data_IF_575264533435
#
_entry.id   IF_575264533435
#
_cell.length_a   1.000
_cell.length_b   1.000
_cell.length_c   1.000
_cell.angle_alpha   90.00
_cell.angle_beta   90.00
_cell.angle_gamma   90.00
#
_symmetry.space_group_name_H-M   'P 1'
#
loop_
_entity.id
_entity.type
_entity.pdbx_description
1 polymer ?
#
# COMPACT_ATOMS: atom_id res chain seq x y z
N UNK A 1 23.71 2.68 -2.87
CA UNK A 1 23.29 2.47 -4.46
C UNK A 1 22.56 2.82 -5.29
N UNK A 2 21.47 1.66 -5.07
CA UNK A 2 20.30 1.07 -5.97
C UNK A 2 18.96 1.97 -5.41
N UNK A 3 18.67 2.55 -4.15
CA UNK A 3 17.88 3.92 -4.25
C UNK A 3 18.14 4.60 -5.07
N UNK A 4 19.19 5.47 -5.16
CA UNK A 4 19.24 7.03 -5.91
C UNK A 4 18.80 6.57 -7.70
N UNK A 5 19.36 5.19 -8.23
CA UNK A 5 18.96 4.84 -9.48
C UNK A 5 17.23 4.68 -9.54
N UNK A 6 16.39 4.40 -8.30
CA UNK A 6 15.07 3.98 -8.06
C UNK A 6 14.82 5.40 -8.57
N UNK A 7 14.61 6.58 -7.46
CA UNK A 7 14.47 7.90 -7.68
C UNK A 7 14.63 8.46 -9.08
N UNK A 8 15.63 8.62 -9.35
CA UNK A 8 16.27 8.87 -10.51
C UNK A 8 15.10 8.56 -11.57
N UNK A 9 15.14 7.43 -11.59
CA UNK A 9 14.32 6.56 -12.97
C UNK A 9 12.68 7.02 -12.46
N UNK A 10 11.88 6.85 -11.71
CA UNK A 10 11.15 7.72 -11.29
C UNK A 10 10.41 9.17 -11.83
N UNK A 11 11.43 9.99 -11.45
CA UNK A 11 11.47 11.13 -11.97
C UNK A 11 11.71 11.12 -13.04
N UNK A 12 12.57 10.82 -13.92
CA UNK A 12 12.25 10.64 -15.33
C UNK A 12 11.05 10.19 -16.18
N UNK A 13 10.67 9.09 -15.66
CA UNK A 13 9.17 8.61 -16.10
C UNK A 13 7.99 9.68 -15.91
N UNK A 14 8.12 10.54 -14.43
CA UNK A 14 7.41 11.53 -14.54
C UNK A 14 7.18 13.26 -15.66
N UNK A 15 8.46 13.05 -15.48
CA UNK A 15 8.81 14.41 -16.54
C UNK A 15 8.38 13.79 -17.87
N UNK A 16 8.42 12.69 -18.43
CA UNK A 16 8.25 12.18 -19.57
C UNK A 16 6.50 12.06 -20.23
N UNK A 17 5.82 11.56 -19.15
CA UNK A 17 4.60 11.49 -18.25
C UNK A 17 4.32 12.79 -18.48
N UNK A 18 4.48 13.50 -18.21
CA UNK A 18 4.15 15.32 -18.50
C UNK A 18 4.07 16.03 -19.98
N UNK A 19 4.98 15.09 -20.74
CA UNK A 19 5.46 15.34 -22.23
C UNK A 19 4.32 14.97 -23.08
N UNK A 20 4.56 13.55 -22.71
CA UNK A 20 3.19 12.41 -23.53
C UNK A 20 1.68 13.14 -23.46
N UNK A 21 1.47 13.43 -21.96
CA UNK A 21 0.08 13.98 -21.77
C UNK A 21 0.10 15.27 -20.91
N UNK A 22 0.46 16.39 -22.24
CA UNK A 22 0.16 17.27 -21.72
C UNK A 22 -0.86 17.74 -21.24
N UNK A 23 -1.27 18.86 -20.27
CA UNK A 23 -2.65 19.56 -19.87
C UNK A 23 -3.19 18.28 -18.85
N UNK A 24 -2.81 17.36 -18.51
CA UNK A 24 -2.95 16.44 -17.64
C UNK A 24 -2.07 16.55 -16.24
N UNK A 25 -2.84 16.51 -15.67
CA UNK A 25 -2.50 15.83 -14.25
C UNK A 25 -1.94 15.27 -13.79
N UNK A 26 -0.33 14.82 -13.81
CA UNK A 26 0.50 13.64 -13.43
C UNK A 26 0.40 13.39 -11.77
N UNK A 27 0.12 12.31 -11.09
CA UNK A 27 -0.02 12.02 -9.90
C UNK A 27 0.88 10.67 -9.53
N UNK A 28 1.96 11.15 -9.20
CA UNK A 28 2.89 10.39 -8.45
C UNK A 28 2.62 9.45 -7.43
N UNK A 29 1.47 8.33 -7.53
CA UNK A 29 1.42 7.55 -6.07
C UNK A 29 1.75 6.03 -5.94
N UNK A 30 1.96 5.95 -4.59
CA UNK A 30 2.12 4.61 -4.20
C UNK A 30 1.66 3.67 -3.72
N UNK A 31 1.64 2.26 -4.10
CA UNK A 31 0.78 1.74 -3.28
C UNK A 31 1.33 0.28 -3.27
N UNK A 32 0.40 -0.45 -2.34
CA UNK A 32 1.02 -1.63 -1.37
C UNK A 32 -0.03 -2.06 -0.93
N UNK A 33 -0.57 -3.16 -0.27
CA UNK A 33 -1.25 -4.34 0.72
C UNK A 33 -0.57 -4.41 1.91
N UNK A 34 -2.08 -3.75 2.86
CA UNK A 34 -1.29 -4.72 4.53
C UNK A 34 -2.97 -5.77 4.58
N UNK A 35 -2.44 -6.89 5.01
CA UNK A 35 -2.95 -7.99 6.09
C UNK A 35 -3.30 -7.36 7.35
N UNK A 36 -4.40 -7.22 8.25
CA UNK A 36 -5.35 -7.25 9.46
C UNK A 36 -5.66 -8.34 9.92
N UNK A 37 -5.30 -9.18 10.66
CA UNK A 37 -5.72 -10.65 11.00
C UNK A 37 -6.37 -10.02 12.67
N UNK A 38 -7.06 -11.25 12.71
CA UNK A 38 -7.63 -11.15 14.29
C UNK A 38 -6.75 -11.83 15.53
N UNK A 39 -5.56 -12.03 14.63
CA UNK A 39 -4.47 -12.68 15.93
C UNK A 39 -3.88 -11.51 16.00
N UNK A 40 -3.21 -10.81 17.39
CA UNK A 40 -2.83 -10.00 17.88
C UNK A 40 -1.49 -10.37 17.96
N UNK A 41 -0.22 -9.21 17.21
CA UNK A 41 0.86 -9.51 18.05
C UNK A 41 1.83 -9.18 19.30
N UNK A 42 1.70 -9.60 20.40
CA UNK A 42 1.91 -9.14 21.61
C UNK A 42 3.17 -8.17 21.23
N UNK A 43 3.38 -6.60 21.89
CA UNK A 43 4.15 -5.92 22.59
C UNK A 43 4.86 -5.62 23.32
N UNK A 44 5.93 -5.03 23.57
CA UNK A 44 6.44 -4.99 25.41
C UNK A 44 5.54 -4.01 25.71
N UNK A 45 5.22 -3.82 26.94
CA UNK A 45 4.39 -2.97 27.91
C UNK A 45 5.33 -2.99 28.90
N UNK A 46 5.13 -2.05 29.88
CA UNK A 46 5.57 -1.27 30.57
C UNK A 46 4.92 -2.41 31.98
N UNK A 47 5.82 -2.93 32.93
CA UNK A 47 5.05 -3.53 34.21
C UNK A 47 6.12 -3.95 35.20
N UNK A 48 5.09 -4.26 36.06
CA UNK A 48 6.05 -4.35 38.00
C UNK A 48 7.42 -5.47 37.34
N UNK A 49 8.32 -5.10 37.93
CA UNK A 49 9.22 -6.29 37.99
C UNK A 49 8.75 -7.64 38.63
N UNK A 50 9.20 -9.01 37.89
CA UNK A 50 8.62 -10.26 37.86
C UNK A 50 6.73 -10.75 37.51
N UNK A 51 6.26 -9.20 37.16
CA UNK A 51 4.86 -9.96 36.60
C UNK A 51 4.55 -10.17 35.07
N UNK A 52 4.48 -11.22 34.88
CA UNK A 52 4.19 -11.40 32.90
C UNK A 52 2.89 -10.57 32.81
N UNK A 53 2.75 -9.71 32.53
CA UNK A 53 1.47 -9.23 31.69
C UNK A 53 0.73 -10.40 31.24
N UNK A 54 -0.62 -10.64 31.24
CA UNK A 54 -1.38 -11.58 30.71
C UNK A 54 -1.84 -10.57 29.14
N UNK A 55 -2.04 -10.88 27.88
CA UNK A 55 -2.85 -10.18 26.69
C UNK A 55 -3.90 -11.23 25.91
N UNK A 56 -4.85 -11.28 25.68
CA UNK A 56 -5.91 -11.70 25.50
C UNK A 56 -5.67 -12.03 23.84
N UNK A 57 -5.23 -13.00 23.53
CA UNK A 57 -5.10 -13.46 22.26
C UNK A 57 -7.00 -14.07 21.45
N UNK A 58 -7.01 -13.72 20.04
CA UNK A 58 -7.86 -14.61 19.26
C UNK A 58 -7.18 -15.78 18.98
N UNK A 59 -7.25 -16.97 18.75
CA UNK A 59 -7.14 -17.95 17.31
C UNK A 59 -7.60 -18.07 16.34
N UNK A 60 -8.36 -17.13 15.61
CA UNK A 60 -9.29 -17.17 14.89
C UNK A 60 -8.30 -16.73 13.29
N UNK A 61 -7.71 -17.34 12.47
CA UNK A 61 -7.31 -17.07 11.81
C UNK A 61 -7.93 -16.70 10.40
N UNK A 62 -8.15 -15.17 10.52
CA UNK A 62 -9.25 -14.08 9.78
C UNK A 62 -8.27 -13.19 9.14
N UNK A 63 -8.28 -13.00 7.97
CA UNK A 63 -7.87 -11.67 7.47
C UNK A 63 -8.38 -10.88 6.66
N UNK A 64 -8.34 -9.80 6.87
CA UNK A 64 -8.70 -8.58 5.82
C UNK A 64 -7.67 -7.62 5.23
N UNK A 65 -7.52 -7.37 3.68
CA UNK A 65 -6.55 -6.67 3.14
C UNK A 65 -7.26 -4.88 2.48
N UNK A 66 -6.07 -4.46 3.39
CA UNK A 66 -6.31 -3.14 2.80
C UNK A 66 -5.01 -2.65 2.02
N UNK A 67 -6.07 -2.51 0.63
CA UNK A 67 -5.26 -1.99 -0.14
C UNK A 67 -5.02 -0.79 -0.25
N UNK A 68 -3.82 0.26 -0.79
CA UNK A 68 -3.91 1.15 -0.61
C UNK A 68 -2.96 2.00 -1.56
N UNK A 69 -3.09 2.83 -2.05
CA UNK A 69 -2.42 4.33 -2.83
C UNK A 69 -2.47 5.37 -2.40
N UNK A 70 -1.26 6.35 -2.04
CA UNK A 70 -1.10 7.49 -1.50
C UNK A 70 0.00 8.26 -2.26
N UNK A 71 -0.63 9.56 -2.39
CA UNK A 71 0.62 10.98 -2.78
C UNK A 71 1.27 11.08 -1.66
N UNK A 72 2.77 11.38 -1.49
CA UNK A 72 3.20 11.73 -0.80
C UNK A 72 3.43 13.43 -0.95
N UNK A 73 3.66 14.11 -1.83
CA UNK A 73 3.34 15.33 -2.15
C UNK A 73 2.25 16.18 -1.52
N UNK A 74 1.03 15.69 -1.80
CA UNK A 74 -0.75 16.70 -1.48
C UNK A 74 -0.86 15.64 -0.82
N UNK A 75 -0.48 14.68 -0.03
CA UNK A 75 -1.32 13.62 0.88
C UNK A 75 -2.79 13.39 0.13
N UNK A 76 -2.70 13.20 -0.59
CA UNK A 76 -4.40 12.62 -1.35
C UNK A 76 -3.95 11.09 -1.68
N UNK A 77 -4.86 10.51 -0.76
CA UNK A 77 -4.84 9.06 -0.84
C UNK A 77 -6.25 7.94 -1.51
N UNK A 78 -6.08 6.66 -1.77
CA UNK A 78 -6.97 6.07 -1.76
C UNK A 78 -6.99 4.61 -0.82
N UNK A 79 -7.86 4.46 -0.50
CA UNK A 79 -7.89 2.98 0.27
C UNK A 79 -8.92 2.12 0.24
N UNK A 80 -9.06 0.91 -0.11
CA UNK A 80 -10.21 -0.36 -0.18
C UNK A 80 -9.92 -1.11 1.25
N UNK A 81 -10.94 -1.79 1.57
CA UNK A 81 -10.60 -3.03 2.28
C UNK A 81 -11.13 -4.30 1.62
N UNK A 82 -10.24 -5.22 1.38
CA UNK A 82 -10.54 -6.31 0.26
C UNK A 82 -10.46 -7.79 1.34
N UNK A 83 -11.54 -8.62 1.11
CA UNK A 83 -11.36 -9.85 1.67
C UNK A 83 -9.88 -10.82 1.46
N UNK A 84 -9.68 -10.28 0.37
CA UNK A 84 -8.39 -11.57 -0.65
C UNK A 84 -7.01 -10.92 -0.51
N UNK A 85 -5.85 -10.93 -1.06
CA UNK A 85 -5.02 -10.24 -1.51
C UNK A 85 -4.79 -11.13 -3.11
N UNK A 86 -4.83 -10.27 -4.11
CA UNK A 86 -5.04 -11.40 -5.03
C UNK A 86 -5.34 -10.68 -6.41
N UNK A 87 -4.98 -11.03 -7.51
CA UNK A 87 -5.55 -10.17 -8.66
C UNK A 87 -6.36 -9.75 -9.06
N UNK A 88 -7.71 -10.49 -8.82
CA UNK A 88 -9.10 -9.74 -8.71
C UNK A 88 -9.21 -8.41 -8.08
N UNK A 89 -9.54 -8.72 -6.87
CA UNK A 89 -9.07 -7.71 -5.80
C UNK A 89 -8.21 -6.51 -6.20
N UNK A 90 -6.93 -6.73 -6.75
CA UNK A 90 -6.22 -5.55 -7.08
C UNK A 90 -7.04 -4.79 -8.44
N UNK A 91 -7.58 -5.85 -9.61
CA UNK A 91 -7.82 -5.39 -10.61
C UNK A 91 -9.46 -4.12 -9.83
N UNK A 92 -10.18 -4.48 -9.11
CA UNK A 92 -11.06 -4.13 -8.23
C UNK A 92 -10.77 -2.54 -8.13
N UNK A 93 -9.93 -2.55 -7.68
CA UNK A 93 -8.60 -1.34 -6.42
C UNK A 93 -8.07 -0.70 -7.45
N UNK A 94 -7.45 -0.85 -8.67
CA UNK A 94 -7.35 -0.43 -9.86
C UNK A 94 -8.11 0.92 -10.54
N UNK A 95 -9.36 -0.24 -11.18
CA UNK A 95 -10.78 0.32 -11.20
C UNK A 95 -11.04 1.46 -10.45
N UNK A 96 -11.53 1.14 -9.00
CA UNK A 96 -12.10 2.19 -8.52
C UNK A 96 -11.13 3.46 -7.94
N UNK A 97 -9.55 3.40 -8.00
CA UNK A 97 -8.82 4.42 -8.23
C UNK A 97 -8.67 5.45 -8.98
N UNK A 98 -8.97 4.34 -10.53
CA UNK A 98 -8.50 5.11 -12.00
C UNK A 98 -10.31 6.31 -11.86
N UNK A 99 -11.25 5.67 -11.06
CA UNK A 99 -12.66 6.45 -11.39
C UNK A 99 -11.85 7.66 -10.21
N UNK A 100 -11.76 7.31 -9.01
CA UNK A 100 -11.18 8.43 -8.21
C UNK A 100 -10.92 9.13 -8.56
N UNK A 101 -9.79 9.75 -9.88
CA UNK A 101 -9.40 10.54 -10.33
C UNK A 101 -9.38 10.36 -11.81
N UNK A 102 -10.64 10.50 -12.19
CA UNK A 102 -10.54 10.44 -13.63
C UNK A 102 -9.65 11.28 -14.90
N UNK A 103 -9.56 12.52 -14.28
CA UNK A 103 -8.62 13.46 -15.35
C UNK A 103 -7.35 13.40 -14.93
N UNK A 104 -7.07 12.57 -14.10
CA UNK A 104 -5.43 12.78 -13.82
C UNK A 104 -4.67 11.53 -14.65
N UNK A 105 -3.17 11.58 -15.03
CA UNK A 105 -2.70 10.39 -15.15
C UNK A 105 -2.14 9.84 -13.66
N UNK A 106 -1.71 8.66 -13.41
CA UNK A 106 -1.66 7.46 -12.31
C UNK A 106 -0.28 7.21 -12.84
N UNK A 107 1.01 7.48 -12.07
CA UNK A 107 2.36 6.55 -12.29
C UNK A 107 2.01 6.14 -10.43
N UNK A 108 1.55 4.88 -10.74
CA UNK A 108 1.26 4.09 -9.72
C UNK A 108 2.46 3.18 -9.53
N UNK A 109 3.81 3.68 -8.34
CA UNK A 109 4.52 3.13 -8.09
C UNK A 109 4.08 1.64 -6.58
N UNK A 110 4.67 0.67 -7.52
CA UNK A 110 4.17 -0.81 -6.32
C UNK A 110 5.19 -1.47 -6.15
N UNK A 111 5.44 -2.90 -5.74
CA UNK A 111 6.28 -3.45 -5.37
C UNK A 111 6.48 -4.63 -6.58
N UNK A 112 7.28 -5.76 -6.78
CA UNK A 112 7.43 -6.61 -7.10
C UNK A 112 6.28 -7.88 -7.12
N UNK A 113 5.37 -7.82 -6.52
CA UNK A 113 4.60 -8.85 -5.69
C UNK A 113 4.20 -9.59 -6.98
N UNK A 114 4.08 -10.97 -7.25
CA UNK A 114 3.91 -11.95 -8.29
C UNK A 114 1.89 -11.57 -8.94
N UNK A 115 1.31 -11.09 -8.35
CA UNK A 115 -0.13 -10.71 -8.95
C UNK A 115 -0.10 -9.52 -9.72
N UNK A 116 0.91 -8.62 -9.50
CA UNK A 116 1.39 -7.34 -10.20
C UNK A 116 1.82 -7.62 -11.81
N UNK A 117 2.44 -8.91 -11.67
CA UNK A 117 3.08 -9.23 -13.36
C UNK A 117 2.42 -10.78 -13.65
N UNK A 118 0.72 -10.88 -13.30
CA UNK A 118 0.02 -11.85 -13.67
C UNK A 118 -0.62 -11.40 -14.62
N UNK A 119 -0.52 -12.45 -16.03
CA UNK A 119 -1.46 -12.14 -17.14
C UNK A 119 -2.84 -11.60 -17.00
N UNK A 120 -3.71 -11.40 -15.85
CA UNK A 120 -4.69 -11.28 -15.65
C UNK A 120 -5.34 -9.98 -14.96
N UNK A 121 -3.77 -8.74 -14.75
CA UNK A 121 -3.94 -7.65 -14.64
C UNK A 121 -4.37 -6.95 -15.67
N UNK A 122 -5.77 -5.81 -15.19
CA UNK A 122 -6.33 -4.99 -16.36
C UNK A 122 -5.97 -4.01 -15.76
N UNK A 123 -5.34 -3.29 -16.33
CA UNK A 123 -4.81 -2.09 -16.11
C UNK A 123 -5.88 -0.52 -16.70
N UNK A 124 -6.33 -0.06 -16.14
CA UNK A 124 -7.18 1.36 -16.55
C UNK A 124 -6.28 2.45 -17.51
N UNK A 125 -6.56 2.95 -18.38
CA UNK A 125 -5.70 3.65 -19.20
C UNK A 125 -5.24 4.61 -18.85
N UNK A 126 -5.81 5.39 -17.54
CA UNK A 126 -4.95 6.83 -16.95
C UNK A 126 -4.05 5.79 -15.45
N UNK A 127 -3.58 4.33 -15.79
CA UNK A 127 -3.23 4.06 -15.11
C UNK A 127 -2.13 3.62 -15.06
N UNK A 128 -0.20 3.96 -15.17
CA UNK A 128 0.70 3.07 -15.53
C UNK A 128 1.46 3.08 -14.22
N UNK A 129 2.04 1.39 -14.39
CA UNK A 129 2.51 1.12 -12.99
C UNK A 129 4.07 0.93 -13.84
N UNK A 130 4.56 1.34 -12.67
CA UNK A 130 6.40 1.50 -12.18
C UNK A 130 6.15 0.35 -10.99
N UNK A 131 7.33 -0.39 -11.54
CA UNK A 131 7.56 -1.42 -10.27
C UNK A 131 9.07 -0.76 -9.80
N UNK A 132 8.68 -0.57 -8.47
CA UNK A 132 9.60 -0.37 -7.36
C UNK A 132 11.04 -1.77 -7.72
N UNK A 133 12.56 -1.28 -7.03
CA UNK A 133 13.35 -2.36 -7.22
C UNK A 133 12.94 -3.23 -6.24
N UNK A 134 12.84 -4.48 -5.77
CA UNK A 134 13.03 -5.54 -5.12
C UNK A 134 13.85 -5.04 -3.66
N UNK A 135 13.05 -5.30 -2.44
CA UNK A 135 14.46 -5.21 -1.36
C UNK A 135 14.83 -3.82 -1.35
N UNK A 136 13.54 -3.02 -1.63
CA UNK A 136 13.87 -1.29 -1.07
C UNK A 136 12.46 -0.96 -0.26
N UNK A 137 11.62 -1.38 0.28
CA UNK A 137 11.40 -0.87 1.50
C UNK A 137 10.52 0.44 1.53
N UNK A 138 12.22 0.93 1.94
CA UNK A 138 12.30 2.55 2.12
C UNK A 138 12.07 3.35 0.66
N UNK A 139 11.45 3.13 0.22
CA UNK A 139 11.01 3.41 -1.20
C UNK A 139 9.63 3.56 -1.85
N UNK A 140 8.67 2.80 -0.60
CA UNK A 140 7.42 2.88 -0.72
C UNK A 140 6.91 3.86 0.54
N UNK A 141 6.54 4.90 0.38
CA UNK A 141 6.64 5.52 1.69
C UNK A 141 4.87 5.24 2.68
N UNK A 142 4.00 4.58 2.00
CA UNK A 142 2.54 3.66 2.11
C UNK A 142 2.77 2.65 3.62
N UNK A 143 3.93 2.15 3.68
CA UNK A 143 4.37 1.47 4.75
C UNK A 143 4.54 2.21 6.32
N UNK A 144 5.01 3.30 5.95
CA UNK A 144 4.58 4.18 7.32
C UNK A 144 3.17 3.92 7.66
N UNK A 145 2.62 4.30 6.83
CA UNK A 145 0.85 4.44 7.14
C UNK A 145 0.70 2.95 8.00
N UNK A 146 1.02 2.09 7.45
CA UNK A 146 0.45 0.63 7.64
C UNK A 146 1.42 0.66 9.21
N UNK A 147 2.15 1.06 9.19
CA UNK A 147 3.24 1.29 10.31
C UNK A 147 2.28 1.39 11.73
N UNK A 148 1.86 3.09 11.10
CA UNK A 148 1.36 3.99 12.15
C UNK A 148 -0.47 3.21 12.63
N UNK A 149 -1.15 2.37 11.54
CA UNK A 149 -2.37 2.21 11.61
C UNK A 149 -2.29 0.95 12.74
N UNK A 150 -0.83 0.32 12.84
CA UNK A 150 -1.01 -1.02 13.40
C UNK A 150 -0.30 -0.68 14.66
N UNK A 151 -0.47 0.51 15.05
CA UNK A 151 0.53 0.89 16.14
C UNK A 151 -0.68 1.46 17.02
N UNK A 152 -1.72 2.40 16.62
CA UNK A 152 -2.96 3.05 16.94
C UNK A 152 -3.75 1.95 17.41
N UNK A 153 -4.25 1.01 16.50
CA UNK A 153 -5.82 0.21 16.56
C UNK A 153 -4.68 -1.18 16.59
N UNK A 154 -3.73 -1.76 16.65
CA UNK A 154 -4.01 -3.44 16.51
C UNK A 154 -2.93 -3.61 17.76
N UNK A 155 -2.69 -3.23 18.73
CA UNK A 155 -1.73 -2.97 19.76
C UNK A 155 -2.36 -3.56 20.73
N UNK A 156 -1.80 -5.48 21.29
CA UNK A 156 -2.34 -5.73 22.77
C UNK A 156 -3.92 -5.40 22.85
N UNK A 157 -5.03 -5.33 21.66
CA UNK A 157 -6.25 -5.22 21.75
C UNK A 157 -7.06 -6.44 21.10
N UNK A 158 -8.02 -7.26 21.64
CA UNK A 158 -8.81 -8.38 20.95
C UNK A 158 -10.25 -7.28 19.94
N UNK A 159 -9.79 -7.16 18.42
CA UNK A 159 -10.53 -7.23 17.81
C UNK A 159 -12.09 -7.48 17.74
N UNK A 160 -13.07 -7.13 18.16
CA UNK A 160 -14.19 -7.32 18.44
C UNK A 160 -15.06 -7.39 16.98
N UNK A 161 -15.79 -8.34 16.71
CA UNK A 161 -17.01 -8.19 15.48
C UNK A 161 -17.48 -7.04 15.71
#
# INVERSE_FOLDING_TARGET
>A
MRRNRGLKKIKTSVEDLKVIHSGKKIRLMFQDEAGFGRINRPKYCWCEKRIRPSVPCHHIREYRYAYGAVEPLTGDGYFLVMPYCNTVCMNIFLKKLSERFPDDIILLCCDGAAWHKSGGLELPENIILFHIPPYTPEMNPIEQIWKEIRKRGFRNEVLKK
#
